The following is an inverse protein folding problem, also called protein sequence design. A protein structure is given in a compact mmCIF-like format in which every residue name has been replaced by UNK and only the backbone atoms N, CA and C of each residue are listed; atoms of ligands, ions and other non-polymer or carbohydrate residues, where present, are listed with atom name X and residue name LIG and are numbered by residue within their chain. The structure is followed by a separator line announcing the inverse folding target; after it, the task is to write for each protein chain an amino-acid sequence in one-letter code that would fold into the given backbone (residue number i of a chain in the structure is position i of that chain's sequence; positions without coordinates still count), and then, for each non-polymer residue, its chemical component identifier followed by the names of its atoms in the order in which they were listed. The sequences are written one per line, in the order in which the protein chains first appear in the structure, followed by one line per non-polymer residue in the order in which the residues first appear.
data_IF_501438134143
#
_entry.id   IF_501438134143
#
_cell.length_a   1.000
_cell.length_b   1.000
_cell.length_c   1.000
_cell.angle_alpha   90.00
_cell.angle_beta   90.00
_cell.angle_gamma   90.00
#
_symmetry.space_group_name_H-M   'P 1'
#
loop_
_entity.id
_entity.type
_entity.pdbx_description
1 polymer ?
#
# COMPACT_ATOMS: atom_id res chain seq x y z
N UNK A 1 -12.48 -0.51 -21.90
CA UNK A 1 -13.15 -0.81 -20.63
C UNK A 1 -12.67 -2.10 -20.40
N UNK A 2 -12.88 -2.66 -19.26
CA UNK A 2 -12.21 -3.57 -18.26
C UNK A 2 -13.08 -4.21 -16.90
N UNK A 3 -13.59 -5.58 -17.59
CA UNK A 3 -14.44 -5.88 -15.92
C UNK A 3 -13.43 -6.89 -15.52
N UNK A 4 -12.95 -7.07 -14.16
CA UNK A 4 -12.36 -7.84 -13.37
C UNK A 4 -13.43 -8.56 -12.59
N UNK A 5 -13.40 -9.92 -12.85
CA UNK A 5 -13.87 -10.84 -11.60
C UNK A 5 -12.95 -10.86 -10.04
N UNK A 6 -13.36 -10.93 -9.33
CA UNK A 6 -12.97 -10.89 -7.53
C UNK A 6 -11.16 -11.36 -7.42
N UNK A 7 -10.81 -12.47 -8.31
CA UNK A 7 -9.61 -13.02 -7.94
C UNK A 7 -8.94 -12.61 -9.74
N UNK A 8 -9.29 -11.51 -10.51
CA UNK A 8 -8.52 -11.60 -11.69
C UNK A 8 -7.38 -10.00 -11.67
N UNK A 9 -6.48 -9.82 -11.96
CA UNK A 9 -5.42 -8.86 -11.55
C UNK A 9 -4.47 -9.39 -12.02
N UNK A 10 -3.27 -8.45 -11.40
CA UNK A 10 -1.70 -8.79 -11.34
C UNK A 10 -1.55 -9.31 -9.84
N UNK A 11 -1.77 -10.54 -9.42
CA UNK A 11 -1.28 -10.54 -8.06
C UNK A 11 0.37 -10.80 -7.66
N UNK A 12 0.49 -9.96 -6.41
CA UNK A 12 1.75 -9.88 -6.36
C UNK A 12 2.01 -9.96 -4.78
N UNK A 13 3.09 -10.40 -4.59
CA UNK A 13 3.25 -10.53 -2.88
C UNK A 13 4.53 -9.25 -2.47
N UNK A 14 4.14 -8.40 -1.97
CA UNK A 14 4.70 -6.92 -1.32
C UNK A 14 5.42 -6.61 0.10
N UNK A 15 6.14 -7.64 0.24
CA UNK A 15 6.78 -7.88 1.84
C UNK A 15 5.31 -9.14 2.62
N UNK A 16 5.00 -8.19 3.48
CA UNK A 16 3.98 -9.38 3.88
C UNK A 16 2.30 -10.00 3.29
N UNK A 17 2.17 -8.41 2.59
CA UNK A 17 1.49 -8.20 1.72
C UNK A 17 0.59 -8.58 0.90
N UNK A 18 -0.07 -9.26 0.62
CA UNK A 18 -0.73 -9.93 -0.76
C UNK A 18 -1.41 -8.53 -1.38
N UNK A 19 -0.83 -7.72 -2.76
CA UNK A 19 -1.18 -6.78 -3.28
C UNK A 19 -1.92 -7.74 -4.76
N UNK A 20 -3.01 -7.14 -4.93
CA UNK A 20 -3.68 -7.47 -6.62
C UNK A 20 -4.04 -5.98 -7.33
N UNK A 21 -3.09 -6.09 -8.24
CA UNK A 21 -3.53 -4.77 -9.26
C UNK A 21 -4.76 -5.27 -10.08
N UNK A 22 -5.49 -4.24 -9.98
CA UNK A 22 -7.23 -4.32 -10.57
C UNK A 22 -6.85 -3.12 -11.60
N UNK A 23 -5.73 -1.71 -11.54
CA UNK A 23 -5.80 -1.34 -12.38
C UNK A 23 -4.32 -0.53 -12.91
N UNK A 24 -3.77 -0.58 -14.03
CA UNK A 24 -2.29 0.32 -13.68
C UNK A 24 -2.44 1.63 -14.00
N UNK A 25 -1.26 2.11 -13.62
CA UNK A 25 -1.42 3.69 -13.63
C UNK A 25 -1.69 3.69 -15.82
N UNK A 26 -0.71 2.79 -16.68
CA UNK A 26 -0.64 2.84 -17.86
C UNK A 26 -1.99 3.00 -18.51
N UNK A 27 -2.85 2.24 -17.45
CA UNK A 27 -4.50 1.97 -18.12
C UNK A 27 -5.16 3.12 -17.96
N UNK A 28 -4.48 4.64 -17.20
CA UNK A 28 -5.38 5.18 -16.72
C UNK A 28 -4.75 6.29 -16.83
N UNK A 29 -6.12 7.96 -18.03
CA UNK A 29 -5.50 9.24 -18.60
C UNK A 29 -4.58 10.00 -17.14
N UNK A 30 -5.26 9.42 -15.63
CA UNK A 30 -4.65 10.46 -14.75
C UNK A 30 -3.62 9.59 -14.12
N UNK A 31 -2.99 8.70 -14.45
CA UNK A 31 -2.17 7.85 -14.04
C UNK A 31 -2.72 6.77 -12.82
N UNK A 32 -4.10 6.45 -12.95
CA UNK A 32 -4.60 5.92 -11.37
C UNK A 32 -4.30 4.70 -11.37
N UNK A 33 -3.80 4.23 -10.45
CA UNK A 33 -3.42 2.73 -9.96
C UNK A 33 -4.59 2.36 -8.83
N UNK A 34 -5.21 0.95 -9.06
CA UNK A 34 -6.17 0.77 -8.04
C UNK A 34 -5.71 -1.11 -7.75
N UNK A 35 -5.72 -1.02 -6.62
CA UNK A 35 -5.38 -2.41 -5.89
C UNK A 35 -5.81 -3.08 -4.82
N UNK A 36 -6.13 -4.27 -4.62
CA UNK A 36 -7.03 -4.88 -3.51
C UNK A 36 -6.04 -5.32 -2.83
N UNK A 37 -5.75 -5.08 -1.39
CA UNK A 37 -4.81 -5.35 -0.39
C UNK A 37 -5.02 -6.47 0.51
N UNK A 38 -4.44 -7.83 0.82
CA UNK A 38 -5.16 -8.35 1.90
C UNK A 38 -3.55 -8.64 2.94
N UNK A 39 -3.51 -7.54 4.11
CA UNK A 39 -2.63 -7.39 5.20
C UNK A 39 -2.82 -8.77 6.20
N UNK A 40 -1.82 -9.90 5.96
CA UNK A 40 -2.01 -10.39 7.33
C UNK A 40 -1.72 -10.55 8.41
N UNK A 41 -1.88 -10.99 9.34
CA UNK A 41 -1.63 -10.37 11.21
C UNK A 41 -0.49 -10.39 11.19
N UNK A 42 -0.42 -9.30 11.89
CA UNK A 42 1.26 -8.55 12.08
C UNK A 42 1.64 -7.89 10.75
N UNK A 43 0.70 -7.83 9.74
CA UNK A 43 1.73 -7.14 8.42
C UNK A 43 1.29 -5.47 9.18
N UNK A 44 2.07 -4.98 8.40
CA UNK A 44 2.37 -3.54 8.64
C UNK A 44 3.02 -2.63 7.69
N UNK A 45 2.56 -1.69 7.08
CA UNK A 45 3.33 -0.60 6.14
C UNK A 45 3.95 0.46 7.44
N UNK A 46 5.20 0.87 7.73
CA UNK A 46 5.72 1.76 8.19
C UNK A 46 5.22 3.38 7.63
N UNK A 47 5.71 4.28 8.56
CA UNK A 47 5.02 5.63 8.21
C UNK A 47 5.76 6.27 6.83
N UNK A 48 5.27 6.42 6.04
CA UNK A 48 6.08 6.95 4.30
C UNK A 48 5.30 8.05 4.11
N UNK A 49 5.88 8.85 3.06
CA UNK A 49 5.37 9.71 2.14
C UNK A 49 5.73 9.32 0.31
N UNK A 50 4.61 9.90 -0.52
CA UNK A 50 4.59 9.47 -2.01
C UNK A 50 3.90 11.03 -2.15
N UNK A 51 4.16 11.27 -3.78
CA UNK A 51 3.44 12.64 -3.93
C UNK A 51 2.35 12.55 -4.68
N UNK A 52 1.77 10.96 -4.87
CA UNK A 52 0.27 10.50 -5.37
C UNK A 52 -0.44 10.71 -3.86
N UNK A 53 -1.54 10.95 -4.37
CA UNK A 53 -2.93 11.22 -3.17
C UNK A 53 -3.44 9.45 -3.64
N UNK A 54 -3.81 9.50 -2.13
CA UNK A 54 -4.16 7.70 -1.77
C UNK A 54 -5.33 7.76 -1.14
N UNK A 55 -6.25 6.48 -1.32
CA UNK A 55 -7.47 6.49 -0.74
C UNK A 55 -7.30 4.50 -0.09
N UNK A 56 -8.17 4.75 0.37
CA UNK A 56 -8.37 3.34 1.04
C UNK A 56 -9.71 3.34 1.45
N UNK A 57 -10.60 2.16 1.34
CA UNK A 57 -11.63 1.76 1.73
C UNK A 57 -11.75 0.19 2.38
N UNK A 58 -12.07 0.05 3.79
CA UNK A 58 -11.67 -1.44 4.37
C UNK A 58 -13.27 -2.44 3.82
N UNK A 59 -12.84 -3.18 3.67
CA UNK A 59 -13.74 -4.74 3.06
C UNK A 59 -13.74 -5.53 4.46
N UNK A 60 -12.65 -6.05 5.07
CA UNK A 60 -12.61 -7.30 5.87
C UNK A 60 -11.80 -6.90 6.39
N UNK A 61 -11.92 -7.33 8.20
CA UNK A 61 -10.80 -6.84 9.19
C UNK A 61 -10.46 -5.50 9.75
N UNK A 62 -9.71 -5.35 10.41
CA UNK A 62 -10.05 -3.52 11.33
C UNK A 62 -8.14 -3.58 11.30
N UNK A 63 -7.49 -2.53 11.01
CA UNK A 63 -6.30 -2.41 11.23
C UNK A 63 -6.33 -0.57 11.95
N UNK A 64 -4.77 -0.78 12.15
CA UNK A 64 -4.69 0.86 12.69
C UNK A 64 -3.42 1.82 11.44
N UNK A 65 -4.18 2.54 11.33
CA UNK A 65 -3.68 3.73 10.39
C UNK A 65 -3.22 4.74 10.99
N UNK A 66 -1.31 5.23 10.51
CA UNK A 66 -0.70 6.28 10.89
C UNK A 66 -1.99 7.55 9.99
N UNK A 67 -2.10 8.20 10.37
CA UNK A 67 -2.34 10.03 9.24
C UNK A 67 -1.95 11.18 10.11
N UNK A 68 -0.95 11.44 9.38
CA UNK A 68 -0.17 12.75 9.76
C UNK A 68 -0.20 12.68 11.34
N UNK A 69 0.95 11.62 11.46
CA UNK A 69 1.35 11.49 13.13
C UNK A 69 0.13 11.43 14.39
N UNK A 70 -0.96 10.88 13.47
CA UNK A 70 -2.46 10.32 14.47
C UNK A 70 -2.72 9.13 14.08
N UNK A 71 -2.73 7.93 15.13
CA UNK A 71 -3.13 6.52 14.89
C UNK A 71 -4.92 6.61 14.49
N UNK A 72 -5.53 6.04 13.83
CA UNK A 72 -6.91 5.83 14.04
C UNK A 72 -7.06 4.52 13.74
N UNK A 73 -8.00 3.78 14.10
CA UNK A 73 -8.47 2.85 13.98
C UNK A 73 -9.45 2.37 13.00
N UNK A 74 -9.51 1.83 11.76
CA UNK A 74 -10.12 1.70 10.68
C UNK A 74 -10.82 0.72 10.40
N UNK A 75 -12.36 0.48 10.22
CA UNK A 75 -12.94 -0.98 10.38
C UNK A 75 -13.88 -0.79 8.57
N UNK A 76 -14.39 -2.26 8.42
CA UNK A 76 -15.03 -2.17 7.49
C UNK A 76 -15.93 -1.26 6.87
N UNK A 77 -16.15 -0.68 6.19
CA UNK A 77 -16.84 0.48 5.70
C UNK A 77 -16.84 1.81 5.69
N UNK A 78 -15.02 1.74 6.36
CA UNK A 78 -14.48 3.60 7.04
C UNK A 78 -13.51 3.87 5.00
N UNK A 79 -14.13 4.70 4.88
CA UNK A 79 -13.06 5.45 4.21
C UNK A 79 -11.82 6.38 4.03
N UNK A 80 -10.38 6.39 3.89
CA UNK A 80 -9.55 7.22 4.26
C UNK A 80 -9.24 7.48 2.86
N UNK A 81 -8.89 9.25 2.91
CA UNK A 81 -7.85 9.73 2.20
C UNK A 81 -7.09 10.27 2.86
N UNK A 82 -5.65 10.65 1.54
CA UNK A 82 -4.33 10.74 2.19
C UNK A 82 -4.33 11.54 1.25
N UNK A 83 -3.96 12.92 1.21
CA UNK A 83 -3.92 14.28 0.42
C UNK A 83 -1.84 14.06 -0.29
N UNK A 84 -1.70 14.18 -0.90
CA UNK A 84 -0.59 13.98 -1.89
C UNK A 84 0.75 14.60 -0.80
N UNK A 85 1.60 13.56 -0.23
CA UNK A 85 3.06 14.73 0.43
C UNK A 85 2.76 14.48 1.93
N UNK A 86 1.74 13.51 1.76
CA UNK A 86 0.98 13.33 3.79
C UNK A 86 1.74 12.06 4.16
N UNK A 87 2.26 12.20 5.25
CA UNK A 87 2.57 11.16 6.22
C UNK A 87 2.07 9.88 6.34
N UNK A 88 1.25 8.67 5.69
CA UNK A 88 0.39 7.34 6.14
C UNK A 88 1.34 6.24 6.32
N UNK A 89 0.56 5.56 6.80
CA UNK A 89 1.32 3.64 7.38
C UNK A 89 -0.05 3.02 7.94
N UNK A 90 0.16 1.71 8.07
CA UNK A 90 -0.63 1.05 8.70
C UNK A 90 0.01 -0.23 9.51
N UNK A 91 -0.76 -0.78 10.57
CA UNK A 91 -0.45 -2.12 11.30
C UNK A 91 -1.44 -2.87 10.77
N UNK A 92 -1.73 -4.19 10.63
CA UNK A 92 -2.28 -5.29 11.30
C UNK A 92 -2.09 -5.48 12.50
N UNK A 93 -2.84 -5.15 13.63
CA UNK A 93 -2.57 -5.90 14.94
C UNK A 93 -3.52 -6.91 15.55
N UNK A 94 -4.44 -7.31 14.76
CA UNK A 94 -4.61 -8.38 14.89
C UNK A 94 -4.76 -9.39 14.65
N UNK A 95 -5.82 -10.81 14.94
CA UNK A 95 -5.18 -12.02 14.74
C UNK A 95 -5.82 -12.61 13.24
N UNK A 96 -6.57 -11.82 12.80
CA UNK A 96 -7.55 -11.99 11.76
C UNK A 96 -6.71 -11.29 9.91
N UNK A 97 -6.42 -11.47 9.02
CA UNK A 97 -6.04 -10.33 8.05
C UNK A 97 -7.16 -9.68 8.00
N UNK A 98 -6.67 -8.14 6.98
CA UNK A 98 -7.76 -6.87 6.75
C UNK A 98 -7.22 -7.35 5.32
N UNK A 99 -8.40 -6.84 4.73
CA UNK A 99 -8.88 -6.92 3.21
C UNK A 99 -9.37 -5.25 3.04
N UNK A 100 -9.07 -4.37 2.40
CA UNK A 100 -9.50 -3.15 1.57
C UNK A 100 -9.29 -2.97 0.41
N UNK A 101 -9.98 -2.31 -0.56
CA UNK A 101 -9.21 -1.58 -1.10
C UNK A 101 -8.00 -0.40 -1.51
N UNK A 102 -7.35 -0.14 -2.28
CA UNK A 102 -6.69 1.48 -2.18
C UNK A 102 -6.97 1.82 -3.63
N UNK A 103 -6.88 2.77 -3.67
CA UNK A 103 -6.19 3.36 -4.95
C UNK A 103 -5.46 5.17 -4.99
N UNK A 104 -4.31 4.99 -5.94
CA UNK A 104 -3.52 6.27 -6.05
C UNK A 104 -3.50 6.85 -7.38
N UNK A 105 -3.52 8.32 -7.32
CA UNK A 105 -3.71 9.21 -8.83
C UNK A 105 -2.14 10.40 -8.29
N UNK A 106 -1.96 10.06 -9.78
CA UNK A 106 -1.16 11.46 -10.23
C UNK A 106 0.33 10.43 -9.87
N UNK A 107 0.58 9.53 -10.13
CA UNK A 107 2.15 9.09 -10.33
C UNK A 107 1.66 7.32 -10.88
N UNK A 108 2.74 6.27 -10.55
CA UNK A 108 3.08 5.04 -10.80
C UNK A 108 3.70 3.92 -9.89
N UNK A 109 2.81 4.00 -8.67
CA UNK A 109 2.70 3.43 -7.58
C UNK A 109 2.91 1.88 -7.82
N UNK A 110 1.94 1.31 -8.60
CA UNK A 110 2.12 0.09 -8.99
C UNK A 110 3.67 -0.45 -10.03
N UNK A 111 4.16 0.19 -10.20
CA UNK A 111 5.38 -0.25 -11.06
C UNK A 111 6.47 0.05 -9.73
N UNK A 112 6.69 0.33 -8.44
CA UNK A 112 7.00 0.46 -7.27
C UNK A 112 6.66 -1.74 -6.70
N UNK A 113 5.23 -1.92 -6.45
CA UNK A 113 4.78 -2.78 -5.72
C UNK A 113 5.91 -4.01 -6.92
N UNK A 114 5.51 -3.50 -8.14
CA UNK A 114 5.87 -4.71 -9.09
C UNK A 114 7.67 -4.98 -8.66
N UNK A 115 7.73 -3.70 -8.74
CA UNK A 115 9.76 -4.06 -8.61
C UNK A 115 10.14 -4.47 -6.81
N UNK A 116 9.11 -4.41 -5.54
CA UNK A 116 9.06 -4.70 -4.46
C UNK A 116 9.37 -6.46 -4.62
N UNK A 117 8.30 -6.56 -5.50
CA UNK A 117 8.03 -8.26 -5.75
C UNK A 117 8.26 -9.12 -6.09
N UNK A 118 9.51 -8.46 -7.05
CA UNK A 118 10.66 -9.03 -7.91
C UNK A 118 12.06 -9.12 -7.40
N UNK A 119 12.33 -8.05 -6.88
CA UNK A 119 13.90 -7.81 -6.08
C UNK A 119 13.71 -7.96 -4.67
N UNK A 120 12.75 -7.88 -3.93
CA UNK A 120 12.51 -8.11 -2.62
C UNK A 120 12.22 -9.17 -1.94
N UNK A 121 12.58 -10.70 -1.87
CA UNK A 121 11.55 -12.17 -1.89
C UNK A 121 12.37 -12.89 -0.56
N UNK A 122 13.50 -12.52 -0.33
CA UNK A 122 14.19 -12.83 0.80
C UNK A 122 14.38 -12.11 1.51
N UNK A 123 13.92 -11.60 3.08
CA UNK A 123 13.95 -11.26 4.14
C UNK A 123 14.53 -12.20 5.28
N UNK A 124 15.97 -11.35 5.79
CA UNK A 124 16.62 -10.19 5.72
C UNK A 124 17.53 -9.94 4.88
N UNK A 125 17.99 -10.62 4.03
CA UNK A 125 19.48 -10.33 2.92
C UNK A 125 18.52 -9.73 1.85
N UNK A 126 17.57 -9.31 1.75
CA UNK A 126 17.09 -8.42 0.55
C UNK A 126 17.14 -7.42 1.10
N UNK A 127 17.24 -7.04 2.38
CA UNK A 127 17.19 -5.59 2.35
C UNK A 127 18.21 -4.19 1.97
N UNK A 128 18.93 -4.66 1.96
CA UNK A 128 20.06 -3.70 1.44
C UNK A 128 19.60 -3.64 -0.22
N UNK A 129 18.75 -3.61 -0.83
CA UNK A 129 17.88 -3.17 -2.18
C UNK A 129 16.86 -2.36 -1.88
N UNK A 130 16.53 -1.79 -0.76
CA UNK A 130 15.44 -0.97 -0.63
C UNK A 130 15.69 -0.11 -0.56
N UNK A 131 16.09 0.70 -0.20
CA UNK A 131 16.93 2.02 -0.67
C UNK A 131 16.64 2.68 -1.94
N UNK A 132 17.73 1.77 -2.85
CA UNK A 132 17.42 2.42 -4.19
C UNK A 132 15.53 2.25 -4.85
N UNK A 133 15.51 1.29 -4.00
CA UNK A 133 13.88 0.74 -5.20
C UNK A 133 13.05 1.96 -4.42
N UNK A 134 13.31 2.44 -2.82
CA UNK A 134 12.59 3.32 -2.61
C UNK A 134 12.73 4.94 -3.00
N UNK A 135 13.51 5.35 -3.20
CA UNK A 135 14.59 6.58 -3.67
C UNK A 135 14.02 6.66 -5.36
N UNK A 136 13.97 5.61 -6.40
CA UNK A 136 13.81 5.49 -7.23
C UNK A 136 11.76 5.95 -7.63
N UNK A 137 11.21 5.26 -6.58
CA UNK A 137 9.83 5.18 -6.47
C UNK A 137 9.23 6.60 -6.18
N UNK A 138 10.05 7.82 -5.16
CA UNK A 138 9.64 8.52 -4.76
C UNK A 138 8.99 8.41 -3.68
N UNK A 139 9.06 7.17 -2.70
CA UNK A 139 9.10 6.46 -1.44
C UNK A 139 9.93 7.07 -0.17
N UNK A 140 9.83 7.92 0.07
CA UNK A 140 10.26 8.71 1.76
C UNK A 140 9.69 7.79 2.71
N UNK A 141 10.66 7.15 3.65
CA UNK A 141 10.17 6.61 4.91
C UNK A 141 10.59 8.15 5.65
N UNK A 142 9.44 7.71 6.66
CA UNK A 142 9.25 8.75 7.64
C UNK A 142 9.71 8.13 9.42
N UNK A 143 10.45 8.58 9.94
CA UNK A 143 11.07 7.93 11.22
C UNK A 143 9.87 8.39 12.22
N UNK A 144 9.33 7.91 12.48
CA UNK A 144 8.18 7.54 13.90
C UNK A 144 8.59 8.85 14.84
N UNK A 145 7.97 10.02 14.71
CA UNK A 145 8.04 10.94 15.58
C UNK A 145 7.64 10.75 16.99
N UNK A 146 8.42 9.82 17.99
CA UNK A 146 8.07 9.72 19.21
C UNK A 146 7.48 8.23 19.70
N UNK A 147 8.24 7.00 19.32
CA UNK A 147 8.13 5.30 19.18
C UNK A 147 8.85 5.66 20.33
#
# INVERSE_FOLDING_TARGET
MMVLKREEGQSLQVLSDRVCIKLKSTDSLSSMTVVTVDVPPNGFVPPHTHKEEESYYVLEGSMIMYLDSKEFRIEPGDFVHVPAGTTHGYKNNSAQSVKFLAWAVGGRIDEFFIELSEKVRDLPDDLAKMPSILEKHGIQMVEPSGM
#
